data_IF_690993215995
#
_entry.id   IF_690993215995
#
_cell.length_a   1.000
_cell.length_b   1.000
_cell.length_c   1.000
_cell.angle_alpha   90.00
_cell.angle_beta   90.00
_cell.angle_gamma   90.00
#
_symmetry.space_group_name_H-M   'P 1'
#
loop_
_entity.id
_entity.type
_entity.pdbx_description
1 polymer ?
#
# COMPACT_ATOMS: atom_id res chain seq x y z
N UNK A 1 28.06 -18.78 -34.95
CA UNK A 1 28.16 -18.83 -33.87
C UNK A 1 28.55 -17.84 -33.56
N UNK A 2 29.60 -16.70 -34.03
CA UNK A 2 30.33 -15.79 -33.90
C UNK A 2 29.18 -14.45 -33.77
N UNK A 3 28.03 -14.33 -34.37
CA UNK A 3 27.59 -13.26 -34.68
C UNK A 3 26.41 -12.75 -33.53
N UNK A 4 25.94 -13.75 -32.56
CA UNK A 4 24.73 -13.52 -31.76
C UNK A 4 25.86 -13.15 -30.61
N UNK A 5 26.80 -13.42 -30.10
CA UNK A 5 27.49 -12.95 -29.00
C UNK A 5 28.01 -11.61 -29.16
N UNK A 6 27.77 -11.25 -30.16
CA UNK A 6 28.28 -9.55 -31.07
C UNK A 6 26.75 -8.63 -30.40
N UNK A 7 25.58 -8.75 -31.25
CA UNK A 7 24.48 -8.58 -30.68
C UNK A 7 24.33 -8.57 -29.34
N UNK A 8 24.33 -9.69 -28.05
CA UNK A 8 23.97 -9.60 -27.37
C UNK A 8 24.85 -8.92 -25.95
N UNK A 9 26.03 -8.39 -26.95
CA UNK A 9 26.92 -7.27 -26.07
C UNK A 9 26.86 -5.76 -26.75
N UNK A 10 25.97 -5.70 -27.74
CA UNK A 10 25.86 -4.13 -28.12
C UNK A 10 24.26 -4.16 -27.55
N UNK A 11 23.38 -4.91 -27.44
CA UNK A 11 22.09 -4.56 -26.69
C UNK A 11 22.50 -4.45 -25.15
N UNK A 12 23.16 -4.71 -24.48
CA UNK A 12 23.29 -4.82 -23.28
C UNK A 12 24.34 -3.90 -23.15
N UNK A 13 25.03 -2.80 -24.16
CA UNK A 13 25.26 -1.50 -24.04
C UNK A 13 24.98 -0.85 -23.96
N UNK A 14 23.87 -0.98 -24.90
CA UNK A 14 22.64 0.24 -24.99
C UNK A 14 21.76 0.19 -23.85
N UNK A 15 21.62 -0.87 -23.67
CA UNK A 15 20.61 -0.87 -22.06
C UNK A 15 21.53 -0.25 -20.79
N UNK A 16 22.88 -0.32 -20.86
CA UNK A 16 23.61 0.76 -20.18
C UNK A 16 24.01 2.13 -20.38
N UNK A 17 23.44 2.25 -21.23
CA UNK A 17 24.08 3.84 -21.71
C UNK A 17 22.52 4.76 -21.81
N UNK A 18 21.21 3.96 -21.34
CA UNK A 18 20.42 5.00 -21.15
C UNK A 18 20.15 5.38 -19.67
N UNK A 19 21.17 5.13 -18.40
CA UNK A 19 20.85 5.90 -17.46
C UNK A 19 21.93 7.02 -17.39
N UNK A 20 21.25 7.87 -18.45
CA UNK A 20 21.62 9.76 -18.30
C UNK A 20 20.70 9.57 -16.52
N UNK A 21 21.58 9.78 -15.07
CA UNK A 21 20.90 10.51 -14.25
C UNK A 21 20.68 11.61 -14.95
N UNK A 22 19.09 11.96 -14.98
CA UNK A 22 18.38 13.42 -15.15
C UNK A 22 18.63 13.71 -13.70
N UNK A 23 19.15 14.35 -13.40
CA UNK A 23 19.65 15.52 -12.07
C UNK A 23 18.02 15.78 -11.94
N UNK A 24 17.78 15.86 -10.86
CA UNK A 24 16.16 16.26 -10.68
C UNK A 24 16.42 17.43 -10.84
N UNK A 25 15.96 18.81 -11.86
CA UNK A 25 15.62 19.77 -12.22
C UNK A 25 15.85 20.47 -11.36
N UNK A 26 16.64 21.44 -11.02
CA UNK A 26 15.93 22.52 -9.99
C UNK A 26 15.63 23.10 -9.49
N UNK A 27 14.50 22.96 -8.36
CA UNK A 27 12.90 23.41 -8.02
C UNK A 27 13.33 25.25 -8.32
N UNK A 28 12.91 25.77 -8.73
CA UNK A 28 12.91 27.46 -9.41
C UNK A 28 11.75 28.39 -8.49
N UNK A 29 11.26 27.63 -7.88
CA UNK A 29 9.75 28.10 -7.08
C UNK A 29 8.46 27.83 -7.98
N UNK A 30 7.74 27.71 -6.95
CA UNK A 30 6.00 27.83 -7.52
C UNK A 30 5.70 28.99 -8.65
N UNK A 31 4.74 28.43 -9.60
CA UNK A 31 4.16 29.41 -11.00
C UNK A 31 3.12 30.49 -10.26
N UNK A 32 2.19 29.80 -9.37
CA UNK A 32 1.30 30.01 -8.31
C UNK A 32 1.62 30.87 -7.09
N UNK A 33 1.26 31.61 -6.55
CA UNK A 33 1.49 32.20 -5.52
C UNK A 33 1.02 31.52 -3.97
N UNK A 34 -0.63 31.27 -4.54
CA UNK A 34 -1.04 30.30 -3.54
C UNK A 34 -0.37 28.83 -3.35
N UNK A 35 0.36 28.53 -4.31
CA UNK A 35 0.88 27.07 -4.19
C UNK A 35 2.06 26.90 -3.26
N UNK A 36 2.91 28.12 -2.99
CA UNK A 36 3.48 28.43 -1.53
C UNK A 36 3.02 28.54 -0.37
N UNK A 37 1.94 29.35 -0.56
CA UNK A 37 0.91 29.00 0.51
C UNK A 37 0.22 27.91 1.30
N UNK A 38 -0.12 26.91 0.30
CA UNK A 38 -0.77 25.48 0.66
C UNK A 38 0.60 24.73 0.85
N UNK A 39 1.71 25.05 0.54
CA UNK A 39 2.79 23.54 0.98
C UNK A 39 2.87 23.88 2.39
N UNK A 40 3.26 25.42 2.92
CA UNK A 40 3.68 25.78 3.66
C UNK A 40 2.35 25.80 4.87
N UNK A 41 0.86 26.55 5.01
CA UNK A 41 -0.08 26.15 5.44
C UNK A 41 -0.48 24.72 5.49
N UNK A 42 -0.20 24.37 4.72
CA UNK A 42 -1.08 22.48 4.46
C UNK A 42 -2.52 22.77 3.91
N UNK A 43 -3.34 23.34 4.74
CA UNK A 43 -4.50 24.54 3.88
C UNK A 43 -4.85 25.71 3.17
N UNK A 44 -5.63 25.67 2.33
CA UNK A 44 -6.25 27.00 1.77
C UNK A 44 -7.15 27.24 1.44
N UNK A 45 -8.25 27.91 2.11
CA UNK A 45 -9.86 28.05 1.54
C UNK A 45 -9.85 29.22 1.16
N UNK A 46 -10.76 28.93 -0.38
CA UNK A 46 -11.08 30.05 -1.16
C UNK A 46 -12.23 30.63 -0.96
N UNK A 47 -12.59 31.68 -0.68
CA UNK A 47 -13.95 32.32 -1.06
C UNK A 47 -14.58 33.15 -1.76
N UNK A 48 -15.60 33.55 -2.48
CA UNK A 48 -16.18 34.11 -3.41
C UNK A 48 -17.04 33.96 -3.96
N UNK A 49 -18.10 34.51 -4.31
CA UNK A 49 -19.28 34.29 -5.44
C UNK A 49 -18.83 33.19 -6.73
N UNK A 50 -20.12 32.38 -6.67
CA UNK A 50 -20.03 31.51 -7.51
C UNK A 50 -19.98 31.95 -9.07
N UNK A 51 -18.73 31.18 -9.70
CA UNK A 51 -18.45 31.42 -10.79
C UNK A 51 -16.90 31.76 -11.04
N UNK A 52 -16.45 32.66 -9.77
CA UNK A 52 -15.44 33.36 -9.96
C UNK A 52 -13.90 32.50 -10.04
N UNK A 53 -14.24 31.10 -10.44
CA UNK A 53 -12.87 30.27 -11.08
C UNK A 53 -12.31 29.93 -10.14
N UNK A 54 -12.60 29.85 -9.32
CA UNK A 54 -11.76 28.95 -7.58
C UNK A 54 -12.05 27.60 -7.88
N UNK A 55 -12.89 26.65 -8.65
CA UNK A 55 -12.43 25.22 -8.50
C UNK A 55 -11.15 25.13 -9.62
N UNK A 56 -11.25 26.53 -11.23
CA UNK A 56 -10.01 26.36 -11.78
C UNK A 56 -9.15 26.26 -11.20
N UNK A 57 -8.51 27.90 -10.42
CA UNK A 57 -7.83 28.07 -9.44
C UNK A 57 -6.83 26.87 -8.54
N UNK A 58 -7.85 26.46 -7.97
CA UNK A 58 -7.21 24.71 -7.23
C UNK A 58 -6.72 23.54 -8.30
N UNK A 59 -6.91 23.90 -9.07
CA UNK A 59 -6.45 22.72 -10.18
C UNK A 59 -5.27 23.13 -10.85
N UNK A 60 -5.33 24.53 -10.89
CA UNK A 60 -4.01 25.11 -11.33
C UNK A 60 -2.77 24.79 -10.41
N UNK A 61 -3.41 25.30 -9.01
CA UNK A 61 -2.61 24.92 -7.80
C UNK A 61 -1.79 23.35 -7.93
N UNK A 62 -2.93 22.58 -7.78
CA UNK A 62 -2.78 21.31 -7.94
C UNK A 62 -1.35 20.70 -8.70
N UNK A 63 -1.95 21.48 -10.13
CA UNK A 63 -1.26 21.32 -10.98
C UNK A 63 0.49 21.48 -10.85
N UNK A 64 0.41 22.63 -10.31
CA UNK A 64 1.92 23.16 -10.24
C UNK A 64 3.09 22.54 -9.07
N UNK A 65 1.82 22.45 -7.90
CA UNK A 65 2.46 21.72 -6.89
C UNK A 65 2.89 20.50 -7.31
N UNK A 66 2.38 19.49 -8.04
CA UNK A 66 2.89 18.42 -8.34
C UNK A 66 4.06 18.64 -9.60
N UNK A 67 4.02 19.04 -10.79
CA UNK A 67 5.05 19.31 -11.33
C UNK A 67 5.93 19.93 -10.83
N UNK A 68 5.92 20.45 -9.64
CA UNK A 68 7.38 21.05 -8.87
C UNK A 68 7.90 22.74 -9.88
N UNK A 69 6.41 23.44 -10.01
CA UNK A 69 6.46 24.63 -10.57
C UNK A 69 7.15 24.56 -12.38
N UNK A 70 6.92 23.35 -12.79
CA UNK A 70 7.16 23.68 -14.13
C UNK A 70 6.13 23.99 -14.60
N UNK A 71 4.77 23.79 -14.87
CA UNK A 71 3.55 23.79 -14.90
C UNK A 71 2.18 24.63 -14.30
N UNK A 72 1.48 24.61 -14.85
CA UNK A 72 -0.08 25.12 -13.89
C UNK A 72 -1.38 24.64 -14.68
N UNK A 73 -1.18 24.09 -15.71
CA UNK A 73 -2.15 23.87 -16.31
C UNK A 73 -2.38 22.12 -15.96
N UNK A 74 -3.67 21.88 -15.28
CA UNK A 74 -4.00 20.89 -15.24
C UNK A 74 -4.20 19.69 -16.08
N UNK A 75 -4.65 19.97 -17.10
CA UNK A 75 -4.50 18.94 -18.53
C UNK A 75 -2.85 18.91 -18.77
N UNK A 76 -2.08 19.23 -18.65
CA UNK A 76 -0.56 18.90 -18.71
C UNK A 76 0.08 17.67 -17.78
N UNK A 77 -0.64 17.22 -16.72
CA UNK A 77 -0.36 16.22 -15.60
C UNK A 77 -1.02 14.91 -16.55
N UNK A 78 0.51 14.03 -16.10
CA UNK A 78 -0.04 12.85 -16.63
C UNK A 78 -0.91 11.93 -15.84
N UNK A 79 -1.11 10.67 -16.28
CA UNK A 79 -2.17 9.82 -15.73
C UNK A 79 -1.73 8.93 -13.63
N UNK A 80 -0.27 9.57 -14.46
CA UNK A 80 0.23 8.78 -12.82
C UNK A 80 0.42 9.96 -11.74
N UNK A 81 0.41 11.56 -12.72
CA UNK A 81 0.63 12.68 -11.53
C UNK A 81 -0.85 13.00 -11.21
N UNK A 82 -1.87 13.09 -12.01
CA UNK A 82 -3.72 12.93 -11.94
C UNK A 82 -3.60 12.21 -10.67
N UNK A 83 -3.23 10.93 -10.33
CA UNK A 83 -3.41 10.19 -8.96
C UNK A 83 -2.78 10.70 -7.76
N UNK A 84 -2.13 11.54 -8.13
CA UNK A 84 -1.89 12.51 -6.80
C UNK A 84 -2.92 13.97 -6.53
N UNK A 85 -3.59 13.57 -7.34
CA UNK A 85 -4.76 15.00 -6.99
C UNK A 85 -6.37 14.41 -6.71
N UNK A 86 -6.85 14.08 -5.58
CA UNK A 86 -8.29 13.69 -5.21
C UNK A 86 -9.29 15.12 -5.24
N UNK A 87 -10.21 14.99 -6.13
CA UNK A 87 -11.53 16.16 -6.02
C UNK A 87 -12.96 15.60 -5.17
N UNK A 88 -13.53 16.19 -4.39
CA UNK A 88 -14.52 16.12 -4.43
C UNK A 88 -15.16 17.26 -3.98
N UNK A 89 -16.71 16.62 -4.36
CA UNK A 89 -17.99 18.05 -4.23
C UNK A 89 -19.23 17.58 -2.74
N UNK A 90 -18.82 18.48 -2.44
CA UNK A 90 -19.68 18.20 -1.19
C UNK A 90 -21.00 18.66 -1.24
N UNK A 91 -22.08 17.60 -0.63
CA UNK A 91 -23.48 18.02 -1.11
C UNK A 91 -23.95 17.83 0.45
N UNK A 92 -25.44 18.30 0.20
CA UNK A 92 -25.95 18.26 1.92
C UNK A 92 -26.18 17.03 2.18
N UNK A 93 -26.16 15.91 1.59
CA UNK A 93 -26.14 13.96 2.16
C UNK A 93 -24.73 13.74 2.29
N UNK A 94 -23.74 14.80 2.28
CA UNK A 94 -22.52 13.92 2.14
C UNK A 94 -22.12 13.74 4.17
N UNK A 95 -21.71 12.51 4.26
CA UNK A 95 -21.23 12.55 5.76
C UNK A 95 -19.86 11.61 5.61
N UNK A 96 -19.49 11.83 6.95
CA UNK A 96 -18.16 10.83 7.48
C UNK A 96 -17.87 9.57 6.81
N UNK A 97 -19.21 8.73 6.71
CA UNK A 97 -19.09 7.35 5.91
C UNK A 97 -18.44 7.20 4.76
N UNK A 98 -19.14 8.39 4.24
CA UNK A 98 -18.40 8.65 2.93
C UNK A 98 -17.44 9.49 2.62
N UNK A 99 -16.78 10.08 3.43
CA UNK A 99 -15.38 11.09 3.25
C UNK A 99 -14.47 10.13 4.09
N UNK A 100 -14.44 9.72 5.10
CA UNK A 100 -13.66 8.96 6.32
C UNK A 100 -13.70 7.24 6.01
N UNK A 101 -14.70 6.82 6.85
CA UNK A 101 -14.94 5.42 7.00
C UNK A 101 -16.55 5.40 7.86
N UNK A 102 -17.27 4.22 6.86
CA UNK A 102 -18.70 3.53 7.62
C UNK A 102 -19.28 2.35 7.24
N UNK A 103 -19.66 2.10 8.33
CA UNK A 103 -20.74 0.58 7.72
C UNK A 103 -21.25 0.07 6.64
N UNK A 104 -21.01 -0.71 5.65
CA UNK A 104 -21.90 -0.72 4.29
C UNK A 104 -22.08 -1.46 4.68
N UNK A 105 -23.54 -2.08 3.57
CA UNK A 105 -24.39 -3.39 3.97
C UNK A 105 -23.64 -4.41 2.85
N UNK A 106 -23.33 -5.80 2.93
CA UNK A 106 -22.59 -6.57 2.27
C UNK A 106 -23.76 -7.67 2.19
N UNK A 107 -23.56 -8.04 1.20
CA UNK A 107 -24.07 -9.52 0.81
C UNK A 107 -23.09 -10.34 0.73
N UNK A 108 -23.20 -11.69 1.74
CA UNK A 108 -22.24 -12.80 2.50
C UNK A 108 -22.60 -13.81 0.98
N UNK A 109 -21.70 -14.85 0.86
CA UNK A 109 -21.95 -15.40 -0.19
C UNK A 109 -22.86 -16.08 0.15
N UNK A 110 -23.14 -16.63 1.64
CA UNK A 110 -24.65 -17.69 1.86
C UNK A 110 -25.62 -16.64 1.26
N UNK A 111 -25.76 -15.39 0.95
CA UNK A 111 -26.62 -14.69 0.52
C UNK A 111 -27.26 -13.85 1.93
N UNK A 112 -26.76 -14.40 2.88
CA UNK A 112 -27.13 -13.24 4.18
C UNK A 112 -27.09 -11.82 3.99
N UNK A 113 -27.58 -11.06 4.56
CA UNK A 113 -26.89 -9.77 4.64
C UNK A 113 -26.05 -9.48 6.11
N UNK A 114 -24.61 -9.07 5.47
CA UNK A 114 -23.90 -8.37 6.92
C UNK A 114 -23.28 -6.54 6.61
N UNK A 115 -22.44 -6.37 7.23
CA UNK A 115 -21.93 -4.64 7.15
C UNK A 115 -20.52 -5.09 7.39
N UNK A 116 -19.80 -4.51 6.15
CA UNK A 116 -18.27 -4.60 6.01
C UNK A 116 -17.77 -2.88 6.62
N UNK A 117 -17.11 -2.57 7.25
CA UNK A 117 -16.17 -1.58 7.56
C UNK A 117 -15.94 -0.79 6.18
N UNK A 118 -16.15 0.02 5.33
CA UNK A 118 -15.62 0.81 4.10
C UNK A 118 -14.82 1.93 4.19
N UNK A 119 -13.31 2.37 3.84
CA UNK A 119 -12.92 3.38 3.74
C UNK A 119 -13.53 4.58 2.62
N UNK A 120 -13.92 5.95 3.20
CA UNK A 120 -14.06 6.79 2.61
C UNK A 120 -12.96 7.41 1.89
N UNK A 121 -13.18 8.09 0.71
CA UNK A 121 -12.57 8.80 0.19
C UNK A 121 -11.61 9.79 0.48
N UNK A 122 -11.48 10.71 1.35
CA UNK A 122 -10.45 11.40 2.11
C UNK A 122 -9.47 9.81 2.81
N UNK A 123 -9.68 8.80 3.01
CA UNK A 123 -8.82 8.13 4.24
C UNK A 123 -8.18 7.46 2.98
N UNK A 124 -8.95 6.40 1.97
CA UNK A 124 -8.28 5.86 1.04
C UNK A 124 -7.07 6.80 0.13
N UNK A 125 -7.51 8.15 0.03
CA UNK A 125 -6.14 9.46 -0.44
C UNK A 125 -5.05 9.12 0.04
N UNK A 126 -5.48 9.54 1.66
CA UNK A 126 -4.37 9.86 2.44
C UNK A 126 -3.63 8.20 2.76
N UNK A 127 -3.80 7.23 2.85
CA UNK A 127 -3.32 5.90 3.03
C UNK A 127 -2.66 5.35 1.47
N UNK A 128 -3.33 5.73 0.95
CA UNK A 128 -1.85 6.22 -0.49
C UNK A 128 -0.52 7.05 -0.70
N UNK A 129 -0.68 8.41 0.06
CA UNK A 129 -0.01 9.50 0.67
C UNK A 129 0.71 8.56 1.61
N UNK A 130 0.26 8.38 2.61
CA UNK A 130 1.07 7.74 3.36
C UNK A 130 2.07 6.71 3.07
N UNK A 131 1.45 5.72 2.21
CA UNK A 131 2.34 4.67 1.50
C UNK A 131 3.57 5.06 0.93
N UNK A 132 3.09 6.03 0.25
CA UNK A 132 4.42 6.34 -0.89
C UNK A 132 5.50 7.27 0.25
N UNK A 133 5.15 7.85 1.02
CA UNK A 133 6.14 8.55 2.06
C UNK A 133 6.70 7.79 2.87
N UNK A 134 5.83 6.48 3.85
CA UNK A 134 6.68 5.30 4.10
C UNK A 134 7.36 4.46 2.81
N UNK A 135 6.97 4.21 2.01
CA UNK A 135 8.20 4.13 0.70
C UNK A 135 9.19 5.03 0.28
N UNK A 136 9.21 5.93 0.56
CA UNK A 136 10.66 6.68 -0.06
C UNK A 136 11.37 7.23 1.14
N UNK A 137 11.02 6.62 2.26
CA UNK A 137 11.70 6.62 3.42
C UNK A 137 12.77 5.06 3.31
N UNK A 138 12.15 4.12 2.64
CA UNK A 138 12.71 3.23 3.15
C UNK A 138 14.18 2.82 2.05
N UNK A 139 15.08 2.54 2.22
CA UNK A 139 15.90 1.57 1.53
C UNK A 139 15.39 1.17 0.17
N UNK A 140 15.83 0.97 -1.25
CA UNK A 140 15.81 0.30 -1.94
C UNK A 140 15.92 -1.31 -2.00
N UNK A 141 16.97 -1.84 -0.79
CA UNK A 141 17.17 -3.26 -0.77
C UNK A 141 16.09 -3.70 0.50
N UNK A 142 15.22 -2.82 1.42
CA UNK A 142 14.12 -3.07 1.75
C UNK A 142 12.93 -3.03 0.98
N UNK A 143 12.93 -1.79 -0.14
CA UNK A 143 11.76 -2.07 -1.13
C UNK A 143 11.37 -3.86 -1.99
N UNK A 144 13.11 -3.44 -2.22
CA UNK A 144 12.76 -4.85 -3.36
C UNK A 144 12.79 -6.27 -2.38
N UNK A 145 13.39 -6.13 -1.13
CA UNK A 145 12.96 -7.50 -0.35
C UNK A 145 11.00 -7.38 -0.14
N UNK A 146 10.57 -6.52 0.43
CA UNK A 146 9.52 -6.69 0.66
C UNK A 146 8.43 -6.67 -1.06
N UNK A 147 8.99 -6.54 -1.71
CA UNK A 147 8.14 -6.94 -2.75
C UNK A 147 8.27 -8.39 -3.45
N UNK A 148 9.65 -8.76 -3.55
CA UNK A 148 9.92 -10.22 -3.78
C UNK A 148 9.40 -11.03 -2.34
N UNK A 149 9.25 -10.75 -1.56
CA UNK A 149 8.27 -11.48 -0.38
C UNK A 149 6.72 -11.49 -1.11
N UNK A 150 6.22 -10.52 -1.12
CA UNK A 150 4.84 -10.00 -2.11
C UNK A 150 4.66 -10.95 -2.94
N UNK A 151 5.46 -11.11 -4.20
CA UNK A 151 5.54 -12.14 -5.23
C UNK A 151 5.74 -13.35 -4.76
N UNK A 152 6.37 -13.40 -4.02
CA UNK A 152 6.29 -15.39 -3.58
C UNK A 152 5.21 -15.89 -2.93
N UNK A 153 4.69 -15.01 -1.66
CA UNK A 153 3.23 -15.21 -1.23
C UNK A 153 2.05 -15.50 -2.47
N UNK A 154 2.22 -14.17 -2.95
CA UNK A 154 0.96 -14.58 -3.89
C UNK A 154 1.52 -15.59 -5.07
N UNK A 155 2.34 -16.05 -5.45
CA UNK A 155 2.87 -17.35 -6.14
C UNK A 155 2.59 -18.18 -5.18
N UNK A 156 2.68 -18.47 -4.23
CA UNK A 156 2.99 -20.15 -3.32
C UNK A 156 1.09 -20.14 -3.25
N UNK A 157 0.11 -19.02 -3.06
CA UNK A 157 -1.32 -19.14 -2.66
C UNK A 157 -1.77 -19.15 -4.17
N UNK A 158 -1.14 -19.14 -5.26
CA UNK A 158 -2.25 -19.05 -6.90
C UNK A 158 -1.72 -20.86 -6.68
N UNK A 159 -0.74 -21.61 -6.55
CA UNK A 159 -0.17 -22.39 -6.42
C UNK A 159 -0.98 -23.73 -5.73
N UNK A 160 -1.42 -23.28 -4.46
CA UNK A 160 -1.91 -23.92 -3.29
C UNK A 160 -3.43 -24.52 -3.80
N UNK A 161 -3.23 -25.78 -3.90
CA UNK A 161 -4.67 -26.71 -4.18
C UNK A 161 -5.56 -26.72 -2.72
N UNK A 162 -6.33 -25.91 -2.54
CA UNK A 162 -7.42 -25.95 -1.12
C UNK A 162 -7.44 -27.47 -0.90
N UNK A 163 -7.66 -28.04 0.27
CA UNK A 163 -8.24 -29.74 0.38
C UNK A 163 -7.24 -30.52 0.08
N UNK A 164 -6.36 -30.30 -0.78
CA UNK A 164 -5.73 -31.24 -1.61
C UNK A 164 -3.80 -31.36 -0.86
N UNK A 165 -3.14 -30.14 -1.24
CA UNK A 165 -2.33 -30.68 -0.80
C UNK A 165 -1.39 -30.57 0.34
N UNK A 166 -0.94 -31.35 0.34
CA UNK A 166 -0.49 -32.09 1.93
C UNK A 166 1.20 -31.46 2.13
N UNK A 167 1.13 -31.06 3.33
CA UNK A 167 2.18 -30.38 3.87
C UNK A 167 2.81 -31.31 5.25
N UNK A 168 4.04 -31.16 5.37
CA UNK A 168 4.85 -32.27 6.75
C UNK A 168 5.25 -31.60 7.55
N UNK A 169 5.47 -31.44 8.82
CA UNK A 169 6.34 -30.98 9.60
C UNK A 169 7.64 -31.35 9.79
N UNK A 170 8.34 -31.44 10.56
CA UNK A 170 9.79 -31.65 10.46
C UNK A 170 9.66 -32.81 12.15
N UNK A 171 8.46 -33.09 12.57
CA UNK A 171 8.30 -33.87 13.79
C UNK A 171 7.24 -35.27 12.91
N UNK A 172 6.92 -34.84 11.51
CA UNK A 172 6.17 -35.53 11.01
C UNK A 172 4.57 -35.84 10.63
N UNK A 173 4.00 -34.88 11.29
CA UNK A 173 2.76 -34.50 11.20
C UNK A 173 1.93 -34.03 9.90
N UNK A 174 1.48 -34.32 9.57
CA UNK A 174 0.86 -34.31 7.86
C UNK A 174 -0.31 -33.18 8.19
N UNK A 175 -0.64 -31.91 6.93
CA UNK A 175 -1.57 -31.17 7.41
C UNK A 175 -1.83 -30.59 5.77
N UNK A 176 -2.69 -30.01 5.73
CA UNK A 176 -3.50 -29.43 4.43
C UNK A 176 -4.10 -28.03 4.92
N UNK A 177 -3.74 -27.31 3.75
CA UNK A 177 -4.46 -25.40 3.73
C UNK A 177 -5.97 -26.29 3.15
N UNK A 178 -6.71 -25.51 3.79
CA UNK A 178 -8.44 -25.84 3.75
C UNK A 178 -8.82 -24.40 2.85
N UNK A 179 -8.28 -23.31 3.40
CA UNK A 179 -8.58 -21.67 3.40
C UNK A 179 -7.80 -21.07 3.38
N UNK A 180 -7.88 -19.57 2.94
CA UNK A 180 -6.98 -18.38 3.35
C UNK A 180 -7.84 -17.36 2.87
N UNK A 181 -7.81 -16.10 3.98
CA UNK A 181 -8.13 -15.38 3.83
C UNK A 181 -7.65 -13.67 3.72
N UNK A 182 -7.55 -12.60 3.98
CA UNK A 182 -6.45 -11.84 4.24
C UNK A 182 -5.89 -11.94 5.33
N UNK A 183 -6.02 -12.28 6.26
CA UNK A 183 -5.34 -12.44 7.34
C UNK A 183 -4.72 -14.21 7.98
N UNK A 184 -5.71 -14.85 7.99
CA UNK A 184 -5.04 -16.24 8.23
C UNK A 184 -5.43 -17.17 6.71
N UNK A 185 -4.10 -18.21 7.32
CA UNK A 185 -3.98 -19.71 6.63
C UNK A 185 -4.85 -20.52 7.52
N UNK A 186 -6.03 -21.27 6.96
CA UNK A 186 -6.59 -22.37 7.73
C UNK A 186 -6.22 -23.78 7.64
N UNK A 187 -5.81 -24.17 8.61
CA UNK A 187 -5.23 -25.88 8.07
C UNK A 187 -6.41 -26.51 9.07
N UNK A 188 -5.95 -27.99 8.01
CA UNK A 188 -6.69 -29.51 8.27
C UNK A 188 -5.58 -30.19 9.24
N UNK A 189 -5.28 -30.62 10.31
CA UNK A 189 -4.65 -31.57 10.70
C UNK A 189 -5.45 -33.60 11.06
N UNK A 190 -5.56 -34.47 9.89
CA UNK A 190 -6.60 -35.30 10.16
C UNK A 190 -6.17 -36.22 11.44
N UNK A 191 -4.87 -36.28 11.73
CA UNK A 191 -4.15 -37.28 12.65
C UNK A 191 -3.96 -36.69 14.25
N UNK A 192 -4.32 -35.35 14.04
CA UNK A 192 -4.41 -35.16 15.71
C UNK A 192 -5.75 -35.17 15.83
N UNK A 193 -5.49 -35.93 16.92
CA UNK A 193 -6.83 -36.27 17.47
C UNK A 193 -7.50 -35.04 18.80
N UNK A 194 -6.59 -33.96 19.09
CA UNK A 194 -7.30 -33.06 20.15
C UNK A 194 -7.52 -31.71 19.49
N UNK A 195 -6.59 -31.46 18.66
CA UNK A 195 -6.72 -29.96 17.35
C UNK A 195 -6.46 -30.67 15.92
N UNK A 196 -8.03 -30.76 15.97
CA UNK A 196 -8.13 -31.18 14.09
C UNK A 196 -7.89 -29.75 12.71
N UNK A 197 -7.63 -28.58 13.12
CA UNK A 197 -7.75 -27.40 12.61
C UNK A 197 -6.91 -26.50 13.72
N UNK A 198 -5.97 -25.46 12.99
CA UNK A 198 -5.62 -24.51 12.96
C UNK A 198 -5.47 -23.36 11.95
N UNK A 199 -5.66 -22.20 12.63
CA UNK A 199 -5.19 -21.05 12.00
C UNK A 199 -4.23 -20.26 12.15
N UNK A 200 -3.41 -19.65 11.28
CA UNK A 200 -2.11 -19.23 10.82
C UNK A 200 -2.38 -17.78 10.91
N UNK A 201 -1.53 -17.07 11.24
CA UNK A 201 -1.73 -15.52 10.98
C UNK A 201 -0.65 -15.21 9.71
N UNK A 202 -0.94 -14.84 8.89
CA UNK A 202 -0.85 -14.41 7.56
C UNK A 202 1.10 -13.41 7.83
N UNK A 203 0.46 -12.19 9.01
CA UNK A 203 1.12 -11.24 8.76
C UNK A 203 2.10 -11.35 9.81
N UNK A 204 2.41 -12.10 10.65
CA UNK A 204 3.69 -13.40 11.17
C UNK A 204 4.63 -14.09 10.41
N UNK A 205 4.21 -14.93 9.12
CA UNK A 205 4.58 -14.97 8.40
C UNK A 205 5.30 -14.29 7.23
N UNK A 206 4.41 -12.98 6.75
CA UNK A 206 5.26 -12.26 5.99
C UNK A 206 6.60 -11.88 6.67
N UNK A 207 6.42 -11.04 8.12
CA UNK A 207 7.47 -10.88 8.98
C UNK A 207 8.18 -11.28 8.91
N UNK A 208 8.68 -12.52 9.27
CA UNK A 208 9.41 -13.69 9.14
C UNK A 208 10.11 -13.54 7.94
N UNK A 209 9.69 -13.43 6.62
CA UNK A 209 10.25 -13.67 5.12
C UNK A 209 10.76 -12.30 5.18
N UNK A 210 10.48 -10.76 5.71
CA UNK A 210 10.98 -9.71 5.15
C UNK A 210 11.74 -9.58 6.60
N UNK A 211 12.45 -10.16 7.22
CA UNK A 211 13.31 -10.07 8.00
C UNK A 211 14.62 -10.39 7.62
N UNK A 212 14.27 -10.99 6.34
CA UNK A 212 15.41 -12.06 5.83
C UNK A 212 16.96 -12.72 6.42
N UNK A 213 15.93 -13.59 7.78
CA UNK A 213 16.55 -14.25 9.28
C UNK A 213 16.25 -15.76 8.38
N UNK A 214 17.21 -16.22 8.41
CA UNK A 214 16.86 -17.58 8.98
C UNK A 214 16.14 -18.27 10.40
N UNK A 215 15.17 -19.20 9.75
CA UNK A 215 14.45 -19.75 10.98
C UNK A 215 14.88 -21.79 10.68
N UNK A 216 15.15 -21.86 11.30
CA UNK A 216 15.29 -23.57 11.23
C UNK A 216 14.71 -24.37 12.27
N UNK A 217 14.25 -23.44 13.70
CA UNK A 217 13.78 -24.21 14.39
C UNK A 217 13.04 -23.36 15.24
N UNK A 218 12.16 -23.68 16.23
CA UNK A 218 10.62 -23.10 16.40
C UNK A 218 11.11 -22.12 17.61
N UNK A 219 12.07 -22.17 18.44
CA UNK A 219 13.46 -20.68 19.05
C UNK A 219 13.62 -19.91 18.01
N UNK A 220 13.76 -19.95 16.93
CA UNK A 220 14.70 -18.93 16.31
C UNK A 220 12.95 -18.05 16.22
N UNK A 221 12.11 -18.50 15.89
CA UNK A 221 10.40 -18.13 15.69
C UNK A 221 10.35 -17.11 17.06
N UNK A 222 10.52 -17.84 18.73
CA UNK A 222 10.30 -17.48 19.70
C UNK A 222 10.80 -16.30 20.19
N UNK A 223 11.88 -16.19 19.79
CA UNK A 223 13.65 -15.39 20.12
C UNK A 223 12.62 -13.94 18.97
N UNK A 224 12.37 -14.01 18.21
CA UNK A 224 11.87 -13.30 16.89
C UNK A 224 10.93 -12.14 17.37
N UNK A 225 9.83 -12.77 17.55
CA UNK A 225 8.90 -12.62 17.79
C UNK A 225 8.43 -11.83 19.77
N UNK A 226 9.74 -12.31 20.47
CA UNK A 226 10.15 -11.98 21.93
C UNK A 226 8.99 -12.71 22.43
N UNK A 227 8.72 -14.03 22.58
CA UNK A 227 7.94 -14.74 23.31
C UNK A 227 8.22 -15.68 24.06
N UNK A 228 8.03 -16.14 25.52
CA UNK A 228 8.86 -16.26 26.35
C UNK A 228 8.37 -18.56 26.22
N UNK A 229 7.74 -18.26 25.07
CA UNK A 229 6.91 -19.80 25.08
C UNK A 229 6.55 -19.95 23.93
N UNK A 230 7.01 -21.81 23.51
CA UNK A 230 6.87 -21.48 22.14
C UNK A 230 4.87 -22.34 22.11
N UNK A 231 4.88 -21.78 20.69
CA UNK A 231 2.93 -22.44 20.23
C UNK A 231 2.78 -22.98 19.45
N UNK A 232 1.74 -24.23 19.62
CA UNK A 232 2.17 -25.27 17.99
C UNK A 232 1.85 -24.66 17.27
N UNK A 233 1.42 -23.74 16.57
CA UNK A 233 1.15 -23.37 15.18
C UNK A 233 2.61 -23.43 14.99
N UNK A 234 3.43 -22.88 15.77
CA UNK A 234 4.84 -22.36 14.80
C UNK A 234 5.90 -23.46 14.35
N UNK A 235 5.08 -24.74 14.47
CA UNK A 235 5.46 -25.84 13.41
C UNK A 235 4.82 -25.64 12.16
N UNK A 236 4.06 -25.16 11.89
CA UNK A 236 3.24 -25.38 10.87
C UNK A 236 3.26 -23.54 10.17
N UNK A 237 3.55 -22.26 11.04
CA UNK A 237 4.19 -21.40 10.64
C UNK A 237 5.77 -21.69 9.78
N UNK A 238 6.25 -22.43 10.19
CA UNK A 238 8.14 -22.69 9.93
C UNK A 238 7.76 -23.80 8.66
N UNK A 239 7.00 -24.15 8.12
CA UNK A 239 6.79 -25.20 7.01
C UNK A 239 6.25 -24.28 6.11
N UNK A 240 5.28 -23.67 6.25
CA UNK A 240 4.80 -22.03 5.07
C UNK A 240 5.65 -21.71 4.85
N UNK A 241 6.42 -21.14 6.11
CA UNK A 241 7.58 -19.87 5.11
C UNK A 241 8.58 -20.73 4.75
N UNK A 242 8.75 -21.95 4.87
CA UNK A 242 10.22 -22.65 3.93
C UNK A 242 9.47 -22.60 2.34
N UNK A 243 7.89 -22.92 2.11
CA UNK A 243 8.00 -23.58 1.18
C UNK A 243 7.64 -21.67 0.52
N UNK A 244 7.16 -20.85 1.01
CA UNK A 244 7.32 -19.66 0.27
C UNK A 244 9.15 -18.86 -0.14
N UNK A 245 9.57 -19.53 0.86
CA UNK A 245 10.95 -18.83 1.01
C UNK A 245 11.33 -19.89 -0.37
N UNK A 246 11.28 -20.91 -0.96
CA UNK A 246 11.62 -21.17 -2.00
C UNK A 246 11.36 -21.13 -3.39
N UNK A 247 9.98 -20.30 -3.19
CA UNK A 247 9.70 -19.16 -4.02
C UNK A 247 9.99 -17.81 -4.59
N UNK A 248 10.98 -17.60 -3.52
CA UNK A 248 11.31 -16.20 -3.50
C UNK A 248 12.90 -15.89 -4.61
N UNK A 249 11.99 -15.54 -5.81
CA UNK A 249 13.25 -14.81 -6.63
C UNK A 249 14.34 -14.01 -6.71
N UNK A 250 15.08 -13.70 -7.20
CA UNK A 250 16.17 -12.54 -6.84
C UNK A 250 15.51 -11.67 -7.78
N UNK A 251 14.79 -10.58 -6.95
CA UNK A 251 13.82 -9.06 -7.25
C UNK A 251 14.89 -8.41 -7.89
N UNK A 252 14.44 -7.73 -9.12
CA UNK A 252 15.01 -6.97 -10.25
C UNK A 252 15.08 -5.96 -8.83
N UNK A 253 16.17 -5.26 -8.96
CA UNK A 253 16.48 -3.68 -8.66
C UNK A 253 15.55 -2.74 -8.66
N UNK A 254 15.14 -2.31 -7.76
CA UNK A 254 14.21 -1.08 -7.81
C UNK A 254 14.38 -0.12 -7.41
N UNK A 255 14.13 0.67 -7.74
CA UNK A 255 14.63 2.23 -7.68
C UNK A 255 13.97 2.74 -6.83
N UNK A 256 14.75 3.42 -5.52
CA UNK A 256 14.12 4.32 -4.38
C UNK A 256 12.60 4.96 -4.84
N UNK A 257 11.56 4.72 -4.13
CA UNK A 257 10.53 5.56 -4.37
C UNK A 257 10.48 7.06 -4.50
N UNK A 258 10.00 8.11 -5.26
CA UNK A 258 10.45 9.24 -4.95
C UNK A 258 8.97 10.25 -3.88
N UNK A 259 9.44 10.96 -2.58
CA UNK A 259 8.35 11.38 -1.92
C UNK A 259 7.86 12.39 -2.99
N UNK A 260 6.49 11.63 -3.56
CA UNK A 260 5.42 12.51 -4.10
C UNK A 260 4.28 13.39 -2.90
N UNK A 261 4.32 14.80 -3.52
CA UNK A 261 3.67 15.61 -3.15
C UNK A 261 1.78 15.08 -3.88
N UNK A 262 0.60 15.46 -2.64
CA UNK A 262 -0.71 14.60 -3.11
C UNK A 262 -1.37 15.95 -2.92
N UNK A 263 -2.07 16.28 -3.47
CA UNK A 263 -3.02 17.88 -3.25
C UNK A 263 -4.52 16.96 -3.20
N UNK A 264 -5.49 17.20 -2.14
CA UNK A 264 -6.81 17.26 -2.33
C UNK A 264 -7.73 18.15 -2.26
N UNK A 265 -8.61 18.22 -3.09
CA UNK A 265 -9.57 19.57 -3.61
C UNK A 265 -10.95 19.14 -2.78
N UNK A 266 -11.39 20.34 -2.05
CA UNK A 266 -12.81 20.17 -2.30
C UNK A 266 -13.61 21.25 -2.22
N UNK A 267 -14.44 20.96 -3.31
CA UNK A 267 -15.47 22.34 -3.70
C UNK A 267 -16.68 22.26 -2.99
N UNK A 268 -17.43 23.36 -3.27
CA UNK A 268 -18.77 23.39 -2.58
C UNK A 268 -18.90 23.03 -0.86
N UNK A 269 -17.61 23.06 -0.29
CA UNK A 269 -17.56 22.99 1.09
C UNK A 269 -18.55 23.46 2.19
N UNK A 270 -19.27 24.33 1.81
CA UNK A 270 -19.94 25.17 2.80
C UNK A 270 -21.28 24.80 2.44
N UNK A 271 -21.96 23.44 1.50
CA UNK A 271 -23.00 22.37 0.94
C UNK A 271 -23.15 21.76 1.86
N UNK A 272 -22.10 20.95 3.05
CA UNK A 272 -22.31 19.79 3.70
C UNK A 272 -22.02 20.55 4.97
N UNK A 273 -22.44 19.84 6.21
CA UNK A 273 -22.37 19.93 7.42
C UNK A 273 -21.02 19.51 7.89
N UNK A 274 -19.77 20.16 7.96
CA UNK A 274 -18.85 20.68 8.32
C UNK A 274 -18.26 19.33 9.46
N UNK A 275 -18.60 19.75 10.28
CA UNK A 275 -18.31 18.85 11.75
C UNK A 275 -19.18 17.77 11.64
N UNK A 276 -20.05 17.15 10.58
CA UNK A 276 -20.66 15.49 10.07
C UNK A 276 -19.53 15.36 9.66
N UNK A 277 -19.25 16.04 8.44
CA UNK A 277 -18.22 15.61 7.99
C UNK A 277 -16.85 14.58 7.96
N UNK A 278 -16.36 15.89 8.44
CA UNK A 278 -15.17 15.89 9.02
C UNK A 278 -14.83 15.26 10.93
N UNK A 279 -15.92 15.23 11.60
CA UNK A 279 -15.67 14.35 12.81
C UNK A 279 -14.67 15.48 13.30
N UNK A 280 -13.86 14.12 14.29
CA UNK A 280 -13.19 14.30 14.97
C UNK A 280 -11.90 14.98 13.75
N UNK A 281 -11.50 14.75 13.07
CA UNK A 281 -10.50 15.58 11.90
C UNK A 281 -10.73 16.64 11.85
N UNK A 282 -12.14 17.60 12.02
CA UNK A 282 -11.49 18.98 12.17
C UNK A 282 -10.67 19.33 12.95
N UNK A 283 -10.13 18.85 13.77
CA UNK A 283 -9.23 19.47 15.01
C UNK A 283 -7.78 19.09 14.22
N UNK A 284 -7.54 18.29 13.44
CA UNK A 284 -6.25 18.57 12.69
C UNK A 284 -5.79 19.09 11.39
N UNK A 285 -7.02 20.14 11.22
CA UNK A 285 -7.04 21.20 10.16
C UNK A 285 -6.65 22.35 10.87
N UNK A 286 -6.53 22.64 12.01
CA UNK A 286 -5.83 23.37 12.76
C UNK A 286 -4.58 23.65 13.36
N UNK A 287 -3.30 24.45 12.77
CA UNK A 287 -2.44 24.12 12.83
C UNK A 287 -1.37 23.86 14.47
N UNK A 288 -2.12 24.45 15.39
CA UNK A 288 -2.26 24.50 17.02
C UNK A 288 -2.36 23.04 17.25
N UNK A 289 -2.30 22.24 16.25
CA UNK A 289 -3.21 20.84 16.72
C UNK A 289 -2.35 19.75 16.23
N UNK A 290 -1.73 20.26 15.49
CA UNK A 290 -0.48 19.14 14.37
C UNK A 290 0.51 18.88 14.97
#
# INVERSE_FOLDING_TARGET
MIDREKDEKENAQEEAAVVEKVKPAQFNGYLNPYSTMLVESKNVIFRGAPGTGKTYLAKEIAADIISNGYFDDYTMLTDEQKQQVEFVQFHPSYDYSDFVEGLRPKTNEDGSMGFELQDGVFKKFVDKARKNYENSKKSTEVITNELSVQEAMKEFFDDVDTGNNTFKTKTGTEFTITDVDDEHIYLSIPQNASINSIRLNISEIRQMLESGREFNKLKDITEFFNINFTQQRYSYNLVIFNEIQKKKKTAKIIRQEELKKYVFIIDEINRGEISKIFGELFFAVDPGYR
#
